data_IF_318570840163
#
_entry.id   IF_318570840163
#
_cell.length_a   1.000
_cell.length_b   1.000
_cell.length_c   1.000
_cell.angle_alpha   90.00
_cell.angle_beta   90.00
_cell.angle_gamma   90.00
#
_symmetry.space_group_name_H-M   'P 1'
#
loop_
_entity.id
_entity.type
_entity.pdbx_description
1 polymer ?
#
# COMPACT_ATOMS: atom_id res chain seq x y z
N UNK A 1 -5.08 -31.00 18.86
CA UNK A 1 -4.03 -31.57 17.62
C UNK A 1 -3.02 -30.51 17.28
N UNK A 2 -2.05 -31.42 17.34
CA UNK A 2 -0.89 -30.22 17.32
C UNK A 2 -0.80 -30.55 15.82
N UNK A 3 -0.33 -29.13 15.70
CA UNK A 3 0.08 -28.65 13.95
C UNK A 3 1.23 -28.07 13.36
N UNK A 4 2.29 -28.42 14.67
CA UNK A 4 3.53 -28.18 14.55
C UNK A 4 4.37 -28.79 13.17
N UNK A 5 4.77 -28.54 12.87
CA UNK A 5 5.51 -29.44 11.32
C UNK A 5 7.26 -29.06 11.62
N UNK A 6 7.77 -30.26 11.39
CA UNK A 6 9.09 -29.84 11.05
C UNK A 6 10.21 -28.91 10.99
N UNK A 7 9.52 -28.10 9.83
CA UNK A 7 10.05 -27.18 8.99
C UNK A 7 9.26 -26.71 7.79
N UNK A 8 10.29 -25.76 7.00
CA UNK A 8 9.75 -24.96 6.04
C UNK A 8 9.00 -26.06 4.79
N UNK A 9 10.30 -26.71 4.51
CA UNK A 9 9.93 -27.77 3.11
C UNK A 9 9.16 -28.50 3.48
N UNK A 10 8.78 -29.42 5.27
CA UNK A 10 7.60 -30.59 4.51
C UNK A 10 6.66 -29.83 4.92
N UNK A 11 6.32 -28.72 5.41
CA UNK A 11 5.19 -27.78 5.26
C UNK A 11 4.56 -27.09 3.90
N UNK A 12 5.84 -27.29 3.20
CA UNK A 12 5.11 -26.86 1.88
C UNK A 12 4.78 -28.20 0.91
N UNK A 13 5.50 -29.40 1.11
CA UNK A 13 5.53 -30.31 0.57
C UNK A 13 4.28 -31.20 -0.72
N UNK A 14 3.26 -30.94 -0.16
CA UNK A 14 2.28 -31.15 -0.92
C UNK A 14 1.38 -30.42 -1.76
N UNK A 15 2.17 -28.75 -1.98
CA UNK A 15 1.35 -27.92 -3.06
C UNK A 15 2.03 -28.50 -4.80
N UNK A 16 0.68 -28.62 -5.05
CA UNK A 16 0.90 -28.93 -6.28
C UNK A 16 0.90 -27.94 -7.68
N UNK A 17 0.83 -28.64 -8.78
CA UNK A 17 1.05 -27.73 -10.02
C UNK A 17 -0.21 -27.37 -10.15
N UNK A 18 -0.01 -25.66 -10.46
CA UNK A 18 -1.98 -24.47 -10.99
C UNK A 18 -2.07 -24.37 -9.82
N UNK A 19 -1.38 -24.32 -8.32
CA UNK A 19 -1.82 -23.89 -7.25
C UNK A 19 -2.18 -22.70 -6.54
N UNK A 20 -2.91 -22.32 -6.27
CA UNK A 20 -3.30 -20.90 -6.22
C UNK A 20 -2.98 -21.03 -4.42
N UNK A 21 -2.18 -19.77 -4.80
CA UNK A 21 -0.93 -19.63 -3.48
C UNK A 21 -1.13 -18.59 -3.09
N UNK A 22 -1.90 -18.08 -1.61
CA UNK A 22 -2.04 -16.96 -1.43
C UNK A 22 -0.55 -16.64 -0.29
N UNK A 23 0.05 -15.78 -0.54
CA UNK A 23 1.32 -14.81 0.43
C UNK A 23 1.03 -13.76 0.94
N UNK A 24 0.73 -13.71 2.12
CA UNK A 24 0.88 -12.37 3.24
C UNK A 24 2.09 -11.43 3.31
N UNK A 25 1.91 -10.22 3.60
CA UNK A 25 2.93 -9.37 3.70
C UNK A 25 2.48 -8.12 3.50
N UNK A 26 3.13 -7.00 3.69
CA UNK A 26 2.89 -6.13 3.51
C UNK A 26 3.95 -4.81 2.29
N UNK A 27 3.82 -4.50 1.18
CA UNK A 27 4.81 -3.24 0.76
C UNK A 27 6.46 -3.66 0.81
N UNK A 28 6.77 -2.81 1.71
CA UNK A 28 8.90 -3.65 1.38
C UNK A 28 8.81 -4.10 2.96
N UNK A 29 8.09 -3.89 3.70
CA UNK A 29 8.41 -4.42 5.09
C UNK A 29 8.93 -6.34 5.02
N UNK A 30 9.40 -6.37 6.61
CA UNK A 30 9.60 -7.55 6.64
C UNK A 30 8.99 -8.73 7.27
N UNK A 31 7.36 -8.65 6.84
CA UNK A 31 6.83 -9.16 7.20
C UNK A 31 5.92 -10.82 6.49
N UNK A 32 6.63 -11.31 5.57
CA UNK A 32 6.66 -12.24 4.47
C UNK A 32 7.07 -13.24 5.39
N UNK A 33 6.01 -14.79 4.80
CA UNK A 33 6.81 -15.65 5.49
C UNK A 33 8.03 -16.38 4.68
N UNK A 34 9.49 -15.95 4.84
CA UNK A 34 10.59 -16.11 4.08
C UNK A 34 10.89 -17.55 3.47
N UNK A 35 11.13 -18.13 4.51
CA UNK A 35 11.47 -19.63 4.59
C UNK A 35 10.12 -20.66 3.70
N UNK A 36 9.12 -19.97 3.98
CA UNK A 36 7.66 -21.16 3.33
C UNK A 36 7.85 -20.74 1.87
N UNK A 37 8.66 -19.49 1.17
CA UNK A 37 8.30 -18.63 -0.19
C UNK A 37 9.93 -19.39 -0.49
N UNK A 38 11.19 -19.63 0.07
CA UNK A 38 12.24 -19.54 -0.22
C UNK A 38 12.14 -21.49 -0.47
N UNK A 39 11.61 -22.11 0.15
CA UNK A 39 10.96 -23.65 0.15
C UNK A 39 10.21 -24.20 -0.83
N UNK A 40 9.09 -23.02 -1.19
CA UNK A 40 8.22 -23.54 -2.07
C UNK A 40 9.44 -23.59 -3.43
N UNK A 41 10.01 -21.56 -3.67
CA UNK A 41 10.52 -21.85 -5.02
C UNK A 41 11.57 -22.98 -5.15
N UNK A 42 11.90 -23.51 -4.31
CA UNK A 42 13.05 -24.38 -4.15
C UNK A 42 12.76 -25.86 -5.23
N UNK A 43 11.47 -26.04 -4.95
CA UNK A 43 10.26 -26.94 -6.02
C UNK A 43 10.55 -26.79 -6.92
N UNK A 44 9.84 -28.02 -7.83
CA UNK A 44 9.64 -28.16 -9.03
C UNK A 44 8.32 -27.60 -9.54
N UNK A 45 7.84 -27.50 -8.53
CA UNK A 45 5.98 -26.53 -8.84
C UNK A 45 6.45 -25.70 -10.07
N UNK A 46 5.15 -25.53 -10.83
CA UNK A 46 5.07 -25.03 -11.49
C UNK A 46 3.48 -24.30 -11.54
N UNK A 47 3.00 -23.33 -13.00
CA UNK A 47 1.71 -22.70 -13.19
C UNK A 47 0.96 -22.17 -11.96
N UNK A 48 2.12 -21.93 -10.78
CA UNK A 48 1.31 -21.39 -9.68
C UNK A 48 0.47 -20.00 -9.82
N UNK A 49 -0.97 -19.92 -9.46
CA UNK A 49 -1.43 -18.15 -9.43
C UNK A 49 -0.74 -17.82 -7.86
N UNK A 50 -0.28 -16.50 -8.07
CA UNK A 50 0.34 -16.34 -6.80
C UNK A 50 -0.75 -15.28 -6.21
N UNK A 51 -1.34 -14.89 -5.50
CA UNK A 51 -1.80 -14.15 -4.72
C UNK A 51 -1.38 -13.10 -3.83
N UNK A 52 -0.62 -12.03 -3.34
CA UNK A 52 0.11 -11.52 -2.66
C UNK A 52 -0.34 -9.69 -2.80
N UNK A 53 -0.22 -9.18 -1.78
CA UNK A 53 0.01 -7.48 -2.18
C UNK A 53 0.65 -6.78 -3.22
N UNK A 54 2.25 -7.61 -3.06
CA UNK A 54 3.17 -6.92 -3.74
C UNK A 54 4.41 -8.43 -4.00
N UNK A 55 5.51 -8.10 -4.80
CA UNK A 55 6.62 -8.74 -5.01
C UNK A 55 7.50 -8.84 -3.71
N UNK A 56 7.32 -7.61 -2.92
CA UNK A 56 8.07 -7.42 -2.36
C UNK A 56 9.49 -6.02 -2.93
N UNK A 57 10.59 -6.24 -1.81
CA UNK A 57 11.66 -6.06 -2.38
C UNK A 57 12.92 -6.40 -2.05
N UNK A 58 12.94 -7.65 -1.49
CA UNK A 58 14.18 -8.20 -0.94
C UNK A 58 14.42 -9.61 -1.89
N UNK A 59 15.08 -10.16 -2.18
CA UNK A 59 15.21 -11.07 -3.19
C UNK A 59 14.29 -12.83 -2.00
N UNK A 60 14.63 -12.43 -0.85
CA UNK A 60 13.62 -13.34 -0.19
C UNK A 60 12.43 -13.55 -0.26
N UNK A 61 11.75 -12.74 -0.55
CA UNK A 61 9.98 -11.53 -0.94
C UNK A 61 9.21 -12.70 -1.99
N UNK A 62 7.85 -12.65 -2.18
CA UNK A 62 7.25 -12.99 -3.05
C UNK A 62 7.64 -12.98 -4.51
N UNK A 63 9.08 -12.23 -4.84
CA UNK A 63 9.22 -11.88 -6.30
C UNK A 63 10.20 -13.01 -6.18
N UNK A 64 10.66 -13.98 -5.41
CA UNK A 64 11.64 -15.12 -5.68
C UNK A 64 10.65 -16.08 -6.17
N UNK A 65 9.31 -16.31 -6.37
CA UNK A 65 8.73 -17.05 -6.81
C UNK A 65 8.57 -17.11 -8.07
N UNK A 66 8.27 -15.74 -8.39
CA UNK A 66 8.65 -15.23 -9.89
C UNK A 66 9.99 -15.66 -10.56
N UNK A 67 11.18 -15.08 -10.35
CA UNK A 67 12.05 -15.41 -10.82
C UNK A 67 12.38 -16.91 -11.06
N UNK A 68 11.79 -17.44 -10.00
CA UNK A 68 12.49 -18.64 -10.01
C UNK A 68 10.92 -19.78 -11.19
N UNK A 69 10.78 -18.80 -11.80
CA UNK A 69 9.30 -19.80 -12.73
C UNK A 69 8.82 -20.37 -12.29
N UNK A 70 8.26 -20.06 -11.24
CA UNK A 70 7.10 -20.98 -10.68
C UNK A 70 5.68 -20.24 -10.86
N UNK A 71 5.38 -19.07 -11.35
CA UNK A 71 4.19 -18.44 -10.96
C UNK A 71 4.21 -18.00 -12.75
N UNK A 72 2.68 -18.46 -13.04
CA UNK A 72 1.51 -18.30 -14.49
C UNK A 72 1.54 -16.79 -14.16
N UNK A 73 0.52 -16.38 -13.12
CA UNK A 73 -0.24 -15.79 -12.82
C UNK A 73 -0.28 -15.32 -11.51
N UNK A 74 -0.23 -14.24 -11.76
CA UNK A 74 -0.05 -12.97 -10.48
C UNK A 74 -1.24 -11.76 -10.10
N UNK A 75 -1.93 -12.04 -9.13
CA UNK A 75 -3.15 -11.20 -8.55
C UNK A 75 -2.68 -10.29 -7.40
N UNK A 76 -2.40 -9.18 -7.62
CA UNK A 76 -1.70 -8.54 -6.71
C UNK A 76 -1.86 -6.67 -6.47
N UNK A 77 -1.79 -6.01 -5.83
CA UNK A 77 -2.12 -4.77 -5.74
C UNK A 77 -0.91 -4.02 -6.16
N UNK A 78 0.83 -4.63 -5.97
CA UNK A 78 1.78 -4.15 -6.50
C UNK A 78 2.00 -5.41 -7.47
N UNK A 79 2.51 -5.26 -8.87
CA UNK A 79 3.55 -5.90 -9.88
C UNK A 79 4.39 -5.74 -10.22
N UNK A 80 4.83 -4.05 -10.16
CA UNK A 80 6.10 -3.16 -10.14
C UNK A 80 6.43 -2.65 -9.12
N UNK A 81 7.16 -1.47 -8.83
CA UNK A 81 7.84 -0.83 -8.27
C UNK A 81 7.99 0.91 -8.67
N UNK A 82 7.04 1.57 -8.11
CA UNK A 82 7.41 2.84 -9.11
C UNK A 82 8.85 3.30 -9.20
N UNK A 83 8.86 4.33 -10.00
CA UNK A 83 10.38 4.94 -10.32
C UNK A 83 11.83 4.05 -9.71
N UNK A 84 11.60 2.73 -10.27
CA UNK A 84 12.38 1.37 -10.39
C UNK A 84 12.31 0.54 -11.84
N UNK A 85 13.26 1.17 -12.36
CA UNK A 85 13.59 0.23 -13.67
C UNK A 85 13.75 -1.43 -13.33
N UNK A 86 12.59 -2.12 -14.41
CA UNK A 86 12.97 -3.81 -14.70
C UNK A 86 12.56 -4.41 -13.19
N UNK A 87 11.33 -3.70 -12.55
CA UNK A 87 10.91 -4.32 -11.21
C UNK A 87 9.72 -5.13 -11.91
N UNK A 88 8.85 -4.85 -12.59
CA UNK A 88 7.76 -5.59 -13.22
C UNK A 88 7.83 -6.94 -12.93
N UNK A 89 6.39 -7.85 -12.83
CA UNK A 89 6.36 -9.54 -12.72
C UNK A 89 6.60 -9.62 -14.21
N UNK A 90 6.36 -8.97 -15.40
CA UNK A 90 6.80 -9.19 -16.51
C UNK A 90 8.22 -9.44 -17.03
N UNK A 91 8.89 -8.08 -16.40
CA UNK A 91 10.00 -8.18 -16.78
C UNK A 91 11.20 -9.27 -15.71
N UNK A 92 10.55 -9.91 -14.70
CA UNK A 92 11.46 -10.14 -13.66
C UNK A 92 11.36 -11.83 -14.24
N UNK A 93 10.10 -12.51 -14.94
CA UNK A 93 9.79 -13.70 -14.81
C UNK A 93 10.84 -14.36 -15.78
N UNK A 94 11.19 -15.62 -16.10
CA UNK A 94 11.71 -16.06 -17.09
C UNK A 94 10.46 -16.95 -18.23
N UNK A 95 9.60 -16.73 -17.39
CA UNK A 95 8.43 -17.36 -18.64
C UNK A 95 7.16 -16.46 -18.71
N UNK A 96 6.28 -16.42 -19.71
CA UNK A 96 5.39 -15.96 -19.84
C UNK A 96 4.53 -15.68 -18.02
N UNK A 97 4.10 -14.66 -17.86
CA UNK A 97 3.44 -14.15 -16.51
C UNK A 97 1.97 -13.29 -16.99
N UNK A 98 0.96 -13.88 -16.63
CA UNK A 98 -0.10 -12.89 -16.72
C UNK A 98 -0.42 -12.40 -15.21
N UNK A 99 -1.18 -11.26 -15.37
CA UNK A 99 -0.93 -10.07 -14.36
C UNK A 99 -2.68 -9.81 -13.97
N UNK A 100 -3.11 -9.40 -13.04
CA UNK A 100 -4.31 -8.84 -12.44
C UNK A 100 -4.01 -8.32 -11.62
N UNK A 101 -4.47 -7.05 -12.10
CA UNK A 101 -4.16 -5.59 -10.95
C UNK A 101 -5.28 -5.81 -10.02
N UNK A 102 -5.22 -5.67 -9.03
CA UNK A 102 -6.30 -5.24 -7.77
C UNK A 102 -6.27 -4.26 -6.95
N UNK A 103 -6.74 -3.18 -6.65
CA UNK A 103 -6.93 -2.46 -5.68
C UNK A 103 -6.73 -2.99 -4.42
N UNK A 104 -5.76 -2.24 -2.95
CA UNK A 104 -5.04 -3.28 -2.21
C UNK A 104 -6.34 -3.33 -1.21
N UNK A 105 -7.34 -2.18 -1.05
CA UNK A 105 -8.77 -2.77 -0.08
C UNK A 105 -9.45 -3.45 -0.88
N UNK A 106 -9.77 -3.74 -2.46
CA UNK A 106 -10.86 -4.89 -3.06
C UNK A 106 -9.47 -5.96 -2.86
N UNK A 107 -8.33 -6.37 -2.71
CA UNK A 107 -7.80 -7.64 -2.52
C UNK A 107 -8.06 -8.12 -1.13
N UNK A 108 -8.37 -7.09 -0.03
CA UNK A 108 -8.55 -7.42 1.52
C UNK A 108 -10.06 -7.70 1.27
N UNK A 109 -10.81 -7.44 0.70
CA UNK A 109 -12.19 -7.73 0.39
C UNK A 109 -12.73 -8.68 -0.14
N UNK A 110 -11.87 -9.27 -1.15
CA UNK A 110 -12.22 -10.16 -2.02
C UNK A 110 -11.54 -11.11 -1.07
N UNK A 111 -10.20 -11.20 -0.46
CA UNK A 111 -10.64 -11.87 0.67
C UNK A 111 -11.01 -12.86 1.50
N UNK A 112 -11.31 -11.19 2.76
CA UNK A 112 -12.55 -11.84 3.72
C UNK A 112 -13.75 -11.68 3.15
N UNK A 113 -14.15 -11.68 2.11
CA UNK A 113 -15.91 -12.32 1.19
C UNK A 113 -15.10 -13.97 0.91
N UNK A 114 -14.48 -13.89 0.77
CA UNK A 114 -13.86 -15.95 0.22
C UNK A 114 -14.27 -16.49 1.94
N UNK A 115 -13.29 -16.17 2.77
CA UNK A 115 -12.95 -16.34 4.32
C UNK A 115 -14.33 -16.17 4.93
N UNK A 116 -14.91 -15.29 4.34
CA UNK A 116 -16.43 -15.07 5.81
C UNK A 116 -17.61 -15.96 4.97
N UNK A 117 -17.16 -16.69 3.99
CA UNK A 117 -18.18 -17.88 2.68
C UNK A 117 -19.53 -16.62 2.34
N UNK A 118 -19.00 -15.72 2.09
CA UNK A 118 -19.71 -14.58 1.51
C UNK A 118 -20.06 -14.72 -0.24
N UNK A 119 -21.04 -14.62 -0.50
CA UNK A 119 -20.30 -14.26 -2.21
C UNK A 119 -20.06 -13.46 -2.90
N UNK A 120 -20.54 -12.88 -3.63
CA UNK A 120 -20.27 -11.80 -5.07
C UNK A 120 -20.34 -9.95 -4.08
N UNK A 121 -19.57 -9.58 -4.07
CA UNK A 121 -20.16 -7.65 -3.55
C UNK A 121 -20.12 -6.60 -4.65
N UNK A 122 -20.55 -5.66 -4.52
CA UNK A 122 -20.49 -4.07 -5.08
C UNK A 122 -19.44 -3.76 -4.49
N UNK A 123 -18.21 -2.02 -4.77
CA UNK A 123 -17.44 -1.56 -4.66
C UNK A 123 -17.67 -0.50 -5.47
N UNK A 124 -17.31 0.54 -4.53
CA UNK A 124 -17.32 2.13 -5.48
C UNK A 124 -16.03 2.48 -5.22
N UNK A 125 -14.95 1.56 -5.68
CA UNK A 125 -13.90 1.13 -5.69
C UNK A 125 -13.18 1.53 -7.37
N UNK A 126 -12.48 2.11 -7.87
CA UNK A 126 -11.87 2.21 -8.93
C UNK A 126 -13.04 2.51 -10.47
N UNK A 127 -13.89 2.61 -9.53
CA UNK A 127 -15.28 2.78 -11.04
C UNK A 127 -15.31 3.74 -12.04
N UNK A 128 -14.64 4.37 -12.02
CA UNK A 128 -13.81 5.46 -13.58
C UNK A 128 -12.76 4.96 -13.83
N UNK A 129 -11.62 4.23 -13.40
CA UNK A 129 -10.96 3.12 -14.26
C UNK A 129 -10.98 2.76 -15.41
N UNK A 130 -10.03 2.15 -16.27
CA UNK A 130 -9.98 0.79 -16.40
C UNK A 130 -9.73 -0.53 -15.93
N UNK A 131 -9.88 -0.08 -15.01
CA UNK A 131 -9.73 -1.30 -14.08
C UNK A 131 -11.69 -2.06 -14.19
N UNK A 132 -12.40 -1.36 -14.19
CA UNK A 132 -13.62 -1.28 -14.00
C UNK A 132 -14.12 -1.84 -15.43
N UNK A 133 -13.51 -1.48 -16.42
CA UNK A 133 -14.13 -1.75 -18.01
C UNK A 133 -15.10 -2.63 -18.23
N UNK A 134 -14.35 -4.13 -17.77
CA UNK A 134 -15.05 -5.38 -17.39
C UNK A 134 -16.17 -5.95 -16.47
N UNK A 135 -16.12 -5.23 -15.56
CA UNK A 135 -17.00 -5.83 -14.51
C UNK A 135 -18.55 -5.19 -14.63
N UNK A 136 -19.31 -6.39 -14.00
CA UNK A 136 -20.63 -5.37 -14.25
C UNK A 136 -20.44 -4.00 -13.15
N UNK A 137 -21.47 -3.12 -13.93
CA UNK A 137 -21.90 -2.26 -12.89
C UNK A 137 -22.76 -1.67 -12.60
N UNK A 138 -23.52 -1.13 -11.28
CA UNK A 138 -24.80 -1.21 -10.92
C UNK A 138 -24.53 0.30 -10.34
N UNK A 139 -25.81 0.78 -10.17
CA UNK A 139 -26.30 2.11 -9.49
C UNK A 139 -26.63 2.11 -8.26
N UNK A 140 -26.40 2.20 -7.25
CA UNK A 140 -27.36 2.53 -5.93
C UNK A 140 -27.29 3.93 -5.46
N UNK A 141 -28.71 4.15 -5.58
CA UNK A 141 -28.76 5.80 -4.93
C UNK A 141 -28.28 6.51 -5.85
N UNK A 142 -27.19 7.72 -5.87
CA UNK A 142 -26.86 8.35 -6.87
C UNK A 142 -25.33 7.60 -7.31
N UNK A 143 -25.04 6.80 -6.95
CA UNK A 143 -23.27 6.05 -6.47
C UNK A 143 -23.57 4.98 -7.42
N UNK A 144 -22.35 5.17 -8.21
CA UNK A 144 -22.05 3.87 -9.42
C UNK A 144 -21.08 2.97 -8.39
N UNK A 145 -21.45 1.16 -8.69
CA UNK A 145 -20.61 0.22 -8.07
C UNK A 145 -20.31 -0.77 -8.95
N UNK A 146 -19.24 -1.32 -8.95
CA UNK A 146 -18.44 -2.55 -9.79
C UNK A 146 -18.37 -3.58 -9.01
N UNK A 147 -19.00 -4.72 -9.99
CA UNK A 147 -18.94 -6.27 -8.82
C UNK A 147 -17.89 -6.94 -8.56
N UNK A 148 -17.39 -7.14 -7.45
CA UNK A 148 -16.24 -8.12 -7.46
C UNK A 148 -16.54 -9.40 -6.57
N UNK A 149 -15.44 -10.18 -7.16
CA UNK A 149 -15.71 -11.80 -6.40
C UNK A 149 -15.13 -11.99 -5.70
N UNK A 150 -15.16 -13.34 -4.63
CA UNK A 150 -14.63 -13.59 -3.37
C UNK A 150 -13.35 -14.35 -4.17
N UNK A 151 -11.96 -13.99 -3.52
CA UNK A 151 -10.85 -14.82 -3.68
C UNK A 151 -10.75 -15.85 -3.08
N UNK A 152 -10.64 -16.99 -3.39
CA UNK A 152 -10.25 -18.25 -2.47
C UNK A 152 -8.61 -18.42 -3.03
N UNK A 153 -8.17 -19.16 -1.90
CA UNK A 153 -6.59 -19.40 -2.00
C UNK A 153 -6.25 -21.01 -1.73
N UNK A 154 -5.94 -22.02 -2.38
CA UNK A 154 -5.75 -23.15 -2.03
C UNK A 154 -4.83 -23.18 -1.21
N UNK A 155 -3.53 -22.70 -0.72
CA UNK A 155 -2.74 -22.47 0.18
C UNK A 155 -2.35 -21.28 0.56
N UNK A 156 -2.47 -20.50 1.79
CA UNK A 156 -2.02 -19.98 2.63
C UNK A 156 -1.05 -19.81 3.61
N UNK A 157 0.08 -18.97 2.51
CA UNK A 157 1.64 -18.36 3.38
C UNK A 157 1.28 -17.82 3.85
N UNK A 158 1.45 -17.43 5.46
CA UNK A 158 1.18 -16.28 6.45
C UNK A 158 2.50 -16.40 7.36
N UNK A 159 2.58 -14.96 7.58
CA UNK A 159 3.61 -14.34 9.46
C UNK A 159 3.22 -14.49 10.08
N UNK A 160 3.34 -14.61 11.18
CA UNK A 160 3.19 -14.19 12.41
C UNK A 160 4.41 -13.85 13.51
N UNK A 161 4.16 -12.99 14.97
CA UNK A 161 4.80 -13.43 15.85
C UNK A 161 5.04 -14.32 16.40
N UNK A 162 4.13 -15.22 16.75
CA UNK A 162 3.58 -16.37 17.46
C UNK A 162 2.42 -17.24 16.95
N UNK A 163 2.51 -18.51 17.30
CA UNK A 163 1.61 -19.27 18.07
C UNK A 163 1.59 -20.45 18.63
N UNK A 164 0.31 -20.90 19.30
CA UNK A 164 0.63 -22.23 19.79
C UNK A 164 0.85 -22.94 19.11
N UNK A 165 0.97 -24.45 19.69
CA UNK A 165 0.10 -25.87 19.47
C UNK A 165 -0.69 -26.37 18.10
N UNK A 166 -1.69 -25.44 19.26
CA UNK A 166 -3.20 -25.79 18.42
C UNK A 166 -3.30 -25.30 17.08
N UNK A 167 -2.26 -24.21 16.73
CA UNK A 167 -2.22 -22.99 15.88
C UNK A 167 -3.39 -21.91 16.19
N UNK A 168 -3.45 -21.56 17.22
CA UNK A 168 -4.00 -20.42 17.75
C UNK A 168 -2.68 -19.29 17.35
N UNK A 169 -3.18 -17.93 16.89
CA UNK A 169 -2.10 -17.24 16.55
C UNK A 169 -1.40 -15.58 16.69
N UNK A 170 -1.15 -15.14 17.25
CA UNK A 170 -0.73 -13.77 17.77
C UNK A 170 0.14 -13.09 16.83
N UNK A 171 -0.32 -11.35 16.28
CA UNK A 171 0.00 -11.04 15.01
C UNK A 171 1.09 -10.02 16.14
N UNK A 172 1.74 -9.21 15.46
CA UNK A 172 2.56 -8.05 16.45
C UNK A 172 2.49 -6.69 15.93
N UNK A 173 2.19 -5.66 16.68
CA UNK A 173 1.83 -4.94 15.63
C UNK A 173 1.38 -4.03 14.46
N UNK A 174 1.81 -3.46 13.26
CA UNK A 174 1.24 -3.41 12.21
C UNK A 174 1.60 -4.71 11.42
N UNK A 175 2.41 -5.48 11.97
CA UNK A 175 2.98 -7.01 10.97
C UNK A 175 1.45 -7.79 11.11
N UNK A 176 0.56 -7.13 11.72
CA UNK A 176 -0.73 -7.89 11.25
C UNK A 176 -1.39 -8.02 9.70
N UNK A 177 -1.67 -6.69 9.45
CA UNK A 177 -1.54 -6.12 8.53
C UNK A 177 -2.63 -7.02 7.04
N UNK A 178 -2.57 -7.86 6.44
CA UNK A 178 -3.05 -8.74 5.41
C UNK A 178 -2.86 -10.21 6.05
N UNK A 179 -2.11 -10.35 7.08
CA UNK A 179 -2.59 -11.87 7.80
C UNK A 179 -3.30 -12.60 7.82
N UNK A 180 -4.19 -12.46 8.48
CA UNK A 180 -5.52 -12.82 8.96
C UNK A 180 -6.69 -12.68 7.68
N UNK A 181 -6.61 -12.05 6.94
CA UNK A 181 -7.64 -12.31 5.11
C UNK A 181 -6.86 -13.25 4.40
N UNK A 182 -5.90 -13.73 4.54
CA UNK A 182 -4.82 -14.52 3.49
C UNK A 182 -5.67 -15.87 4.54
N UNK A 183 -5.31 -15.92 5.91
CA UNK A 183 -5.46 -17.05 6.79
C UNK A 183 -6.50 -16.96 6.33
N UNK A 184 -7.63 -16.84 6.59
CA UNK A 184 -9.65 -16.91 6.76
C UNK A 184 -9.85 -17.88 5.14
N UNK A 185 -9.15 -17.00 3.96
CA UNK A 185 -9.42 -17.29 2.84
C UNK A 185 -8.67 -18.82 1.79
N UNK A 186 -7.69 -19.11 2.81
CA UNK A 186 -6.77 -20.64 2.58
C UNK A 186 -7.42 -21.53 2.46
N UNK A 187 -7.17 -22.45 1.77
CA UNK A 187 -8.02 -23.92 2.28
C UNK A 187 -7.34 -25.01 2.99
N UNK A 188 -5.85 -24.32 2.92
CA UNK A 188 -4.80 -25.25 3.51
C UNK A 188 -3.74 -24.15 4.03
N UNK A 189 -3.79 -23.33 5.66
CA UNK A 189 -2.91 -22.29 5.98
C UNK A 189 -1.87 -22.97 6.50
N UNK A 190 -0.61 -21.95 6.34
CA UNK A 190 0.43 -22.68 6.59
C UNK A 190 0.98 -21.22 7.51
N UNK A 191 1.51 -21.28 8.51
CA UNK A 191 1.87 -20.09 9.62
C UNK A 191 2.90 -20.08 9.84
N UNK A 192 4.00 -19.59 9.99
CA UNK A 192 5.62 -19.18 9.67
C UNK A 192 5.32 -18.10 10.88
N UNK A 193 6.38 -18.73 12.32
CA UNK A 193 6.10 -18.08 13.29
C UNK A 193 7.29 -17.74 13.97
N UNK A 194 7.66 -16.64 14.53
CA UNK A 194 9.06 -16.62 15.56
C UNK A 194 9.17 -17.17 16.38
N UNK A 195 8.06 -17.34 17.36
CA UNK A 195 7.88 -18.37 18.28
C UNK A 195 6.84 -19.03 18.49
N UNK A 196 6.97 -20.84 18.83
CA UNK A 196 5.83 -21.28 19.02
C UNK A 196 6.26 -21.75 20.42
N UNK A 197 4.57 -21.80 21.30
CA UNK A 197 4.31 -21.81 22.30
C UNK A 197 3.45 -23.15 22.57
N UNK A 198 3.09 -23.46 24.04
CA UNK A 198 2.25 -24.54 24.52
C UNK A 198 1.32 -24.06 24.54
N UNK A 199 0.13 -25.09 24.29
CA UNK A 199 -1.44 -24.42 24.43
C UNK A 199 -1.66 -23.84 25.71
N UNK A 200 -2.19 -22.79 25.90
CA UNK A 200 -2.61 -21.69 27.12
C UNK A 200 -1.38 -21.10 28.02
N UNK A 201 0.24 -20.97 26.80
CA UNK A 201 0.87 -20.08 27.01
C UNK A 201 0.46 -18.82 26.49
N UNK A 202 0.10 -18.36 25.39
CA UNK A 202 -0.67 -17.26 24.97
C UNK A 202 -1.67 -16.96 25.50
N UNK A 203 -1.76 -15.48 25.99
CA UNK A 203 -2.89 -15.09 26.47
C UNK A 203 -3.66 -14.78 25.29
N UNK A 204 -5.02 -15.21 26.17
CA UNK A 204 -6.27 -15.29 25.69
C UNK A 204 -6.59 -13.71 24.74
N UNK A 205 -6.27 -12.53 25.37
CA UNK A 205 -6.34 -11.59 24.30
C UNK A 205 -5.62 -11.39 23.33
N UNK A 206 -4.56 -12.33 23.22
CA UNK A 206 -3.24 -11.96 22.03
C UNK A 206 -3.59 -13.17 21.06
N UNK A 207 -4.40 -13.59 21.23
CA UNK A 207 -4.69 -14.36 20.27
C UNK A 207 -5.96 -13.91 18.92
N UNK A 208 -5.32 -13.57 17.93
CA UNK A 208 -5.66 -12.71 16.33
C UNK A 208 -6.78 -13.42 15.56
N UNK A 209 -5.67 -14.44 15.77
CA UNK A 209 -6.34 -15.72 14.55
C UNK A 209 -6.68 -17.01 15.38
N UNK A 210 -7.88 -17.37 15.73
CA UNK A 210 -8.30 -18.63 16.09
C UNK A 210 -7.70 -20.00 15.35
N UNK A 211 -7.27 -20.86 16.00
CA UNK A 211 -6.36 -22.09 15.53
C UNK A 211 -7.28 -22.59 14.23
N UNK A 212 -8.87 -22.88 14.26
CA UNK A 212 -9.42 -23.27 13.67
C UNK A 212 -9.18 -22.90 12.34
N UNK A 213 -8.61 -22.06 11.83
CA UNK A 213 -8.00 -21.44 10.39
C UNK A 213 -6.89 -21.98 9.85
N UNK A 214 -5.91 -22.49 11.14
CA UNK A 214 -4.83 -23.17 10.75
C UNK A 214 -4.76 -24.33 10.71
N UNK A 215 -3.84 -24.83 9.65
CA UNK A 215 -3.42 -26.48 9.67
C UNK A 215 -1.99 -26.90 9.96
N UNK A 216 -0.80 -26.15 9.70
CA UNK A 216 0.30 -26.45 9.98
C UNK A 216 1.10 -24.85 10.32
N UNK A 217 1.88 -24.97 12.08
CA UNK A 217 2.77 -24.12 12.21
C UNK A 217 4.24 -24.49 12.17
N UNK A 218 5.07 -23.62 11.58
CA UNK A 218 6.50 -23.54 11.36
C UNK A 218 7.28 -22.80 12.09
N UNK A 219 8.22 -23.27 13.35
CA UNK A 219 8.98 -22.37 13.69
C UNK A 219 9.75 -21.79 12.50
N UNK A 220 10.29 -20.48 12.48
CA UNK A 220 11.51 -19.83 11.66
C UNK A 220 12.85 -20.27 12.51
N UNK A 221 13.60 -21.13 11.34
CA UNK A 221 14.79 -21.59 11.76
C UNK A 221 15.72 -19.99 12.04
N UNK A 222 15.52 -19.12 11.52
CA UNK A 222 16.27 -17.81 11.37
C UNK A 222 15.67 -16.68 12.08
N UNK A 223 16.09 -15.99 12.82
CA UNK A 223 16.00 -14.28 13.43
C UNK A 223 15.59 -13.51 11.61
N UNK A 224 14.15 -13.03 12.28
CA UNK A 224 13.76 -12.13 11.53
C UNK A 224 14.81 -10.83 10.84
N UNK A 225 15.29 -10.48 9.74
CA UNK A 225 15.95 -9.34 9.57
C UNK A 225 14.81 -8.22 8.62
N UNK A 226 14.86 -7.18 9.60
CA UNK A 226 13.83 -6.32 8.93
C UNK A 226 14.35 -5.65 7.72
N UNK A 227 13.56 -5.74 7.21
CA UNK A 227 13.89 -5.19 5.63
C UNK A 227 13.34 -3.08 5.57
N UNK A 228 13.85 -2.28 6.05
CA UNK A 228 13.50 -0.78 6.09
C UNK A 228 13.72 -0.48 4.61
N UNK A 229 12.67 -0.07 4.06
CA UNK A 229 12.66 1.29 3.22
C UNK A 229 13.94 2.46 3.35
N UNK A 230 14.31 2.35 2.28
CA UNK A 230 15.28 3.48 2.23
C UNK A 230 15.08 4.79 2.47
N UNK A 231 15.18 5.38 3.63
CA UNK A 231 14.54 7.01 3.26
C UNK A 231 15.01 7.73 2.03
N UNK A 232 14.30 8.30 1.86
CA UNK A 232 15.04 9.46 0.67
C UNK A 232 15.51 10.53 1.38
N UNK A 233 16.58 11.58 0.15
CA UNK A 233 16.84 12.30 0.64
C UNK A 233 15.92 14.06 0.60
N UNK A 234 15.62 13.90 2.45
CA UNK A 234 14.55 14.82 2.94
C UNK A 234 15.28 15.94 2.40
N UNK A 235 16.50 16.25 2.06
CA UNK A 235 16.91 17.66 1.88
C UNK A 235 17.00 17.81 0.43
N UNK A 236 16.91 16.57 -0.41
CA UNK A 236 17.02 16.85 -2.23
C UNK A 236 16.05 18.27 -2.60
N UNK A 237 17.37 18.92 -3.32
CA UNK A 237 16.43 20.20 -4.14
C UNK A 237 16.68 19.99 -5.59
N UNK A 238 15.39 20.23 -6.18
CA UNK A 238 15.50 20.50 -7.73
C UNK A 238 15.91 22.02 -7.98
N UNK A 239 16.53 21.95 -9.41
CA UNK A 239 17.03 22.83 -9.57
C UNK A 239 16.33 23.58 -10.83
N UNK A 240 15.58 24.40 -10.81
CA UNK A 240 14.99 25.57 -11.64
C UNK A 240 15.53 26.60 -12.16
N UNK A 241 16.03 26.44 -13.66
CA UNK A 241 16.28 27.97 -14.23
C UNK A 241 17.32 28.69 -13.35
N UNK A 242 18.48 28.15 -12.44
CA UNK A 242 19.19 28.33 -11.74
C UNK A 242 18.89 28.69 -10.16
N UNK A 243 17.42 28.66 -10.16
CA UNK A 243 17.12 28.47 -8.62
C UNK A 243 16.34 27.29 -8.52
N UNK A 244 16.44 26.87 -6.81
CA UNK A 244 16.34 26.04 -6.29
C UNK A 244 14.66 25.65 -5.65
N UNK A 245 14.21 24.35 -5.89
CA UNK A 245 12.63 24.38 -4.97
C UNK A 245 12.66 24.11 -3.83
N UNK A 246 11.76 23.97 -2.97
CA UNK A 246 11.37 23.01 -1.61
C UNK A 246 12.31 21.84 -1.68
N UNK A 247 12.39 21.47 -0.47
CA UNK A 247 12.86 20.36 -0.30
C UNK A 247 11.65 19.06 0.18
N UNK A 248 12.03 17.96 0.18
CA UNK A 248 10.58 16.79 0.34
C UNK A 248 10.20 17.62 1.75
N UNK A 249 10.78 17.83 2.76
CA UNK A 249 10.72 17.95 3.76
C UNK A 249 9.85 19.31 4.69
N UNK A 250 10.30 20.43 3.51
CA UNK A 250 9.98 21.79 3.64
C UNK A 250 8.14 21.59 2.34
N UNK A 251 8.21 21.06 1.36
CA UNK A 251 6.89 20.20 1.06
C UNK A 251 6.04 20.12 2.54
N UNK A 252 6.32 19.12 3.05
CA UNK A 252 5.84 18.33 3.97
C UNK A 252 5.44 19.17 5.21
N UNK A 253 5.95 19.87 5.52
CA UNK A 253 5.82 21.32 6.13
C UNK A 253 4.57 22.03 5.70
N UNK A 254 4.42 22.24 4.70
CA UNK A 254 3.35 23.00 3.92
C UNK A 254 2.28 22.78 3.77
N UNK A 255 1.79 20.93 3.35
CA UNK A 255 1.25 20.28 4.00
C UNK A 255 0.52 20.72 5.32
N UNK A 256 1.64 19.92 6.14
CA UNK A 256 1.19 20.30 7.60
C UNK A 256 0.39 21.28 8.04
N UNK A 257 0.51 22.45 7.46
CA UNK A 257 0.32 23.98 7.59
C UNK A 257 -1.99 23.79 7.14
N UNK A 258 -1.71 23.07 6.14
CA UNK A 258 -3.32 23.07 5.26
C UNK A 258 -4.10 21.90 6.00
N UNK A 259 -3.40 21.52 7.02
CA UNK A 259 -4.80 19.72 8.34
C UNK A 259 -4.76 21.16 8.67
N UNK A 260 -5.73 20.98 9.41
CA UNK A 260 -6.61 21.63 10.71
C UNK A 260 -6.15 20.51 11.55
N UNK A 261 -6.46 20.83 13.05
CA UNK A 261 -6.79 20.47 14.31
C UNK A 261 -8.16 19.89 14.44
N UNK A 262 -7.76 18.38 14.91
CA UNK A 262 -8.97 17.25 15.03
C UNK A 262 -9.58 16.67 13.83
N UNK A 263 -7.81 16.73 12.52
CA UNK A 263 -8.53 15.93 12.12
C UNK A 263 -8.17 14.41 12.18
N UNK A 264 -8.44 13.45 10.96
CA UNK A 264 -7.94 12.10 10.94
C UNK A 264 -7.54 12.13 9.31
N UNK A 265 -6.12 11.34 8.71
CA UNK A 265 -5.10 11.86 8.07
C UNK A 265 -4.78 10.78 7.42
N UNK A 266 -4.76 10.37 6.55
CA UNK A 266 -3.94 9.07 5.59
C UNK A 266 -3.12 9.58 5.22
N UNK A 267 -1.69 9.10 5.05
CA UNK A 267 -0.17 10.09 4.53
C UNK A 267 -0.30 8.53 3.57
N UNK A 268 0.02 8.80 2.05
CA UNK A 268 0.48 7.51 1.10
C UNK A 268 1.93 7.84 1.10
N UNK A 269 2.60 7.03 0.37
CA UNK A 269 3.80 6.46 0.34
C UNK A 269 4.54 7.32 -0.25
N UNK A 270 5.78 7.77 0.26
CA UNK A 270 6.86 8.88 -0.71
C UNK A 270 6.53 10.22 0.29
N UNK A 271 7.03 11.32 -0.77
CA UNK A 271 6.16 12.49 -0.21
C UNK A 271 5.27 13.20 0.90
N UNK A 272 4.29 12.10 0.98
CA UNK A 272 3.34 12.52 2.11
C UNK A 272 3.93 11.87 3.16
N UNK A 273 4.46 11.00 3.52
CA UNK A 273 5.07 10.46 5.03
C UNK A 273 6.21 11.94 5.74
N UNK A 274 5.98 12.99 4.75
CA UNK A 274 7.13 13.72 5.12
C UNK A 274 6.41 15.02 6.23
N UNK A 275 5.13 14.92 5.93
CA UNK A 275 4.16 15.42 6.84
C UNK A 275 4.27 15.21 8.15
N UNK A 276 4.44 14.02 8.83
CA UNK A 276 4.15 13.45 10.08
C UNK A 276 5.31 13.54 11.05
N UNK A 277 6.46 14.34 10.54
CA UNK A 277 7.66 14.97 11.18
C UNK A 277 7.35 16.56 11.94
N UNK A 278 5.98 17.15 10.98
CA UNK A 278 5.43 18.66 11.16
C UNK A 278 4.28 18.62 12.44
N UNK A 279 3.30 17.75 13.03
CA UNK A 279 2.16 17.50 13.43
C UNK A 279 3.08 16.98 14.78
N UNK A 280 3.60 17.25 15.47
CA UNK A 280 3.88 17.08 16.74
C UNK A 280 3.17 18.10 17.57
N UNK A 281 2.52 17.88 18.69
CA UNK A 281 2.14 18.79 19.56
C UNK A 281 0.48 19.12 18.93
N UNK A 282 0.48 18.84 17.57
CA UNK A 282 -1.05 19.12 17.55
C UNK A 282 -2.05 18.13 17.40
N UNK A 283 -3.39 18.59 17.34
CA UNK A 283 -4.37 17.33 17.53
C UNK A 283 -4.72 17.15 16.09
N UNK A 284 -3.65 16.03 15.43
CA UNK A 284 -3.71 15.46 14.18
C UNK A 284 -3.32 14.00 14.42
N UNK A 285 -4.64 13.25 13.82
CA UNK A 285 -4.35 11.75 13.90
C UNK A 285 -4.29 10.84 13.31
N UNK A 286 -2.60 10.36 12.95
CA UNK A 286 -2.66 9.67 11.41
C UNK A 286 -2.92 8.46 11.26
N UNK A 287 -3.44 7.81 10.06
CA UNK A 287 -3.52 6.93 9.68
C UNK A 287 -2.82 6.06 8.62
N UNK A 288 -2.44 4.96 8.61
CA UNK A 288 -2.23 3.97 7.74
C UNK A 288 -2.71 2.78 7.33
N UNK A 289 -2.74 2.42 5.70
CA UNK A 289 -4.01 1.33 5.42
C UNK A 289 -3.21 -0.01 5.83
N UNK A 290 -1.71 -0.39 5.89
CA UNK A 290 -1.29 -1.30 6.82
C UNK A 290 -1.54 -1.53 7.82
N UNK A 291 -2.50 -0.65 9.35
CA UNK A 291 -3.35 -0.87 10.04
C UNK A 291 -2.60 -0.18 11.60
N UNK A 292 -1.95 0.57 11.13
CA UNK A 292 -1.45 1.65 12.02
C UNK A 292 -2.38 3.01 12.03
N UNK A 293 -3.08 3.23 13.21
CA UNK A 293 -3.91 4.58 13.56
C UNK A 293 -2.91 5.10 14.91
N UNK A 294 -3.03 6.48 14.84
CA UNK A 294 -2.68 7.37 16.02
C UNK A 294 -0.91 7.48 16.50
N UNK A 295 -0.30 6.73 14.81
CA UNK A 295 1.21 6.58 14.79
C UNK A 295 1.76 8.27 15.40
N UNK A 296 3.03 8.24 15.45
CA UNK A 296 3.39 9.45 15.78
C UNK A 296 4.36 9.59 14.49
N UNK A 297 5.96 10.70 14.63
CA UNK A 297 6.94 10.88 13.79
C UNK A 297 7.44 9.59 13.62
N UNK A 298 8.45 9.46 12.20
CA UNK A 298 9.27 8.41 11.68
C UNK A 298 10.06 8.76 12.39
N UNK A 299 10.88 7.39 13.12
CA UNK A 299 12.45 6.68 13.86
C UNK A 299 13.43 6.84 12.83
N UNK A 300 14.58 6.46 13.59
CA UNK A 300 15.64 5.91 13.09
C UNK A 300 15.45 4.07 13.15
N UNK A 301 16.26 3.85 11.90
CA UNK A 301 16.28 2.25 12.18
C UNK A 301 17.13 1.82 13.17
N UNK A 302 17.96 2.54 14.03
CA UNK A 302 18.48 1.58 15.76
C UNK A 302 17.75 1.96 16.54
N UNK A 303 16.46 2.58 16.50
CA UNK A 303 15.79 2.54 17.33
C UNK A 303 14.21 1.87 16.87
N UNK A 304 14.29 1.55 15.92
CA UNK A 304 12.62 0.89 14.83
C UNK A 304 12.63 -0.26 15.81
N UNK A 305 11.30 -0.25 16.38
CA UNK A 305 10.46 -1.95 16.65
C UNK A 305 10.41 -2.28 15.08
N UNK A 306 10.36 -3.11 14.82
CA UNK A 306 10.38 -4.24 13.19
C UNK A 306 8.48 -4.35 13.15
N UNK A 307 8.15 -4.27 14.15
CA UNK A 307 6.72 -4.29 13.72
C UNK A 307 5.86 -2.95 14.16
N UNK A 308 6.66 -2.08 14.13
CA UNK A 308 5.84 -0.62 14.48
C UNK A 308 6.34 0.29 12.94
N UNK A 309 5.81 0.19 11.82
CA UNK A 309 6.08 0.75 10.69
C UNK A 309 4.55 1.47 9.86
N UNK A 310 5.15 2.39 9.20
CA UNK A 310 3.70 2.99 8.58
C UNK A 310 3.58 2.03 7.05
N UNK A 311 2.53 2.50 6.24
CA UNK A 311 2.25 1.91 4.74
C UNK A 311 3.46 2.07 3.70
N UNK A 312 4.03 3.27 3.94
CA UNK A 312 5.81 2.86 3.09
C UNK A 312 6.72 1.93 3.53
N UNK A 313 6.67 1.36 5.00
CA UNK A 313 7.65 0.71 5.64
C UNK A 313 8.54 1.47 5.84
N UNK A 314 7.95 2.64 6.58
CA UNK A 314 9.50 3.32 7.59
C UNK A 314 9.17 3.30 8.61
N UNK A 315 9.69 3.20 9.34
CA UNK A 315 9.48 2.74 11.00
C UNK A 315 8.92 4.02 11.47
N UNK A 316 8.07 3.59 12.60
CA UNK A 316 7.45 5.00 13.05
C UNK A 316 7.16 4.47 14.71
N UNK A 317 6.77 5.92 15.47
CA UNK A 317 6.50 5.67 17.06
C UNK A 317 4.91 5.01 17.17
N UNK A 318 4.58 4.30 18.13
CA UNK A 318 3.29 3.74 18.26
C UNK A 318 3.27 4.92 20.18
N UNK A 319 2.30 5.85 20.26
CA UNK A 319 2.35 6.34 21.20
C UNK A 319 1.08 6.34 22.37
N UNK A 320 1.14 6.94 23.17
CA UNK A 320 -0.01 6.37 23.86
C UNK A 320 -1.56 6.97 23.04
N UNK A 321 -2.81 6.01 23.25
CA UNK A 321 -3.93 6.37 22.29
C UNK A 321 -3.47 5.78 20.79
N UNK A 322 -2.66 5.38 20.81
CA UNK A 322 -2.22 4.36 18.94
C UNK A 322 -3.47 3.37 19.21
N UNK A 323 -3.73 2.42 18.07
CA UNK A 323 -4.12 1.22 17.70
C UNK A 323 -3.39 0.54 16.44
N UNK A 324 -3.66 -0.76 16.56
CA UNK A 324 -2.91 -1.34 15.25
C UNK A 324 -4.01 -2.25 15.42
N UNK A 325 -4.40 -3.04 13.71
CA UNK A 325 -5.44 -3.78 13.59
C UNK A 325 -4.94 -4.48 12.07
N UNK A 326 -5.71 -5.16 11.35
CA UNK A 326 -5.40 -5.51 10.36
C UNK A 326 -6.19 -4.75 9.16
N UNK A 327 -5.38 -4.86 8.18
CA UNK A 327 -5.87 -4.37 6.78
C UNK A 327 -7.37 -3.73 6.03
N UNK A 328 -8.11 -5.21 6.71
CA UNK A 328 -10.04 -4.83 6.68
C UNK A 328 -10.32 -3.26 7.46
N UNK A 329 -9.53 -3.27 8.44
CA UNK A 329 -10.04 -2.35 9.71
C UNK A 329 -9.62 -1.25 8.94
N UNK A 330 -8.58 -0.96 8.14
CA UNK A 330 -8.00 0.22 7.91
C UNK A 330 -8.89 0.56 6.41
N UNK A 331 -8.74 -0.49 5.88
CA UNK A 331 -9.55 -0.06 4.74
C UNK A 331 -11.39 0.39 4.98
N UNK A 332 -11.41 -0.50 5.49
CA UNK A 332 -12.64 0.15 6.07
C UNK A 332 -13.15 1.71 6.61
N UNK A 333 -12.07 2.00 7.83
CA UNK A 333 -12.17 3.22 7.97
C UNK A 333 -11.58 4.12 6.99
N UNK A 334 -11.13 4.12 6.13
CA UNK A 334 -10.98 4.89 5.02
C UNK A 334 -12.37 4.94 3.61
N UNK A 335 -12.62 4.04 3.51
CA UNK A 335 -13.88 3.70 2.29
C UNK A 335 -15.24 4.13 3.67
N UNK A 336 -15.38 4.37 4.78
CA UNK A 336 -16.39 4.63 5.57
C UNK A 336 -16.43 5.70 5.69
N UNK A 337 -15.44 6.76 4.92
CA UNK A 337 -15.55 8.08 5.55
C UNK A 337 -15.12 8.82 6.69
N UNK A 338 -14.30 8.37 7.10
CA UNK A 338 -13.61 8.79 8.57
C UNK A 338 -12.24 9.32 8.61
N UNK A 339 -12.06 9.46 7.26
CA UNK A 339 -11.05 10.06 6.90
C UNK A 339 -11.16 12.08 6.42
N UNK A 340 -10.76 12.94 7.17
CA UNK A 340 -10.78 14.60 7.42
C UNK A 340 -10.04 14.91 5.41
N UNK A 341 -8.94 14.45 5.86
CA UNK A 341 -7.79 14.35 4.70
C UNK A 341 -6.96 13.39 3.81
N UNK A 342 -6.98 13.04 3.46
CA UNK A 342 -5.54 12.11 2.40
C UNK A 342 -4.61 12.86 1.89
N UNK A 343 -3.59 12.19 1.28
CA UNK A 343 -2.15 12.98 1.44
C UNK A 343 -1.48 12.03 0.36
N UNK A 344 -1.26 11.93 -0.90
CA UNK A 344 -1.16 10.94 -2.20
C UNK A 344 -0.02 11.78 -3.03
N UNK A 345 0.93 10.64 -3.74
CA UNK A 345 1.55 11.52 -4.17
C UNK A 345 1.13 11.17 -5.79
N UNK A 346 1.49 11.73 -6.88
CA UNK A 346 1.00 11.56 -8.41
C UNK A 346 1.98 12.13 -9.24
N UNK A 347 2.05 11.30 -10.38
CA UNK A 347 2.52 11.53 -11.74
C UNK A 347 2.12 12.20 -12.27
N UNK A 348 1.04 12.66 -12.57
CA UNK A 348 0.07 14.01 -13.14
C UNK A 348 -1.00 13.94 -12.79
N UNK A 349 -1.57 15.42 -12.65
CA UNK A 349 -2.75 15.84 -12.75
C UNK A 349 -3.38 17.18 -13.25
N UNK A 350 -4.70 17.02 -13.84
CA UNK A 350 -5.38 18.17 -14.96
C UNK A 350 -6.27 18.88 -14.19
N UNK A 351 -6.66 20.08 -14.63
CA UNK A 351 -7.50 21.42 -13.73
C UNK A 351 -8.84 20.47 -13.89
N UNK A 352 -9.64 19.85 -13.68
CA UNK A 352 -10.46 18.85 -13.31
C UNK A 352 -10.68 18.14 -12.17
N UNK A 353 -9.37 18.02 -11.41
CA UNK A 353 -9.05 17.63 -10.61
C UNK A 353 -8.72 15.68 -10.74
N UNK A 354 -8.86 15.41 -12.11
CA UNK A 354 -8.37 13.76 -11.46
C UNK A 354 -7.03 13.52 -11.84
N UNK A 355 -6.63 12.67 -11.66
CA UNK A 355 -5.35 12.41 -11.69
C UNK A 355 -4.67 10.90 -12.09
N UNK A 356 -3.69 10.76 -11.70
CA UNK A 356 -2.78 9.66 -12.56
C UNK A 356 -1.50 9.58 -11.48
N UNK A 357 -1.36 8.18 -10.92
CA UNK A 357 -0.76 7.59 -10.17
C UNK A 357 0.38 6.51 -9.70
N UNK A 358 -0.63 5.49 -10.53
CA UNK A 358 -0.54 3.84 -10.33
C UNK A 358 0.70 3.41 -11.46
N UNK A 359 0.53 3.66 -12.77
CA UNK A 359 1.05 3.03 -13.86
C UNK A 359 1.98 4.63 -14.88
N UNK A 360 2.75 3.75 -15.34
CA UNK A 360 3.27 4.88 -16.85
C UNK A 360 4.23 3.27 -17.90
N UNK A 361 3.97 3.87 -18.74
CA UNK A 361 4.32 3.11 -19.71
C UNK A 361 5.47 2.25 -19.69
N UNK A 362 6.51 3.23 -18.97
CA UNK A 362 8.02 2.84 -18.39
C UNK A 362 7.85 1.97 -17.02
N UNK A 363 7.10 1.56 -16.89
CA UNK A 363 7.29 0.70 -15.46
C UNK A 363 6.98 -0.73 -15.91
N UNK A 364 6.12 -1.11 -16.96
CA UNK A 364 5.65 -2.30 -17.81
C UNK A 364 4.97 -2.97 -16.78
N UNK A 365 4.28 -2.40 -15.83
CA UNK A 365 3.56 -2.86 -14.90
C UNK A 365 2.68 -2.31 -14.19
N UNK A 366 1.94 -2.64 -12.65
CA UNK A 366 1.79 -1.25 -12.19
C UNK A 366 1.87 -1.70 -10.05
N UNK A 367 1.41 -0.11 -9.57
CA UNK A 367 1.77 0.21 -8.51
C UNK A 367 0.39 0.60 -7.69
N UNK A 368 -0.95 -0.12 -8.13
CA UNK A 368 -2.21 0.66 -7.61
C UNK A 368 -2.24 1.29 -5.68
N UNK A 369 -1.33 0.17 -5.32
CA UNK A 369 -1.57 0.48 -4.03
C UNK A 369 -3.06 0.64 -3.56
N UNK A 370 -3.24 1.59 -2.21
CA UNK A 370 -4.93 1.55 -1.11
C UNK A 370 -5.29 2.58 -1.83
N UNK A 371 -4.48 3.51 -3.03
CA UNK A 371 -5.07 4.88 -3.37
C UNK A 371 -6.41 5.13 -4.01
N UNK A 372 -7.16 4.02 -4.38
CA UNK A 372 -8.29 4.19 -5.06
C UNK A 372 -9.06 3.71 -4.26
N UNK A 373 -8.29 2.91 -3.02
CA UNK A 373 -10.04 2.87 -2.13
C UNK A 373 -9.97 4.03 -1.19
N UNK A 374 -8.94 4.52 -0.98
CA UNK A 374 -9.00 6.03 -0.12
C UNK A 374 -9.39 7.13 -0.48
N UNK A 375 -9.81 6.68 -1.94
CA UNK A 375 -10.58 7.79 -2.76
C UNK A 375 -12.26 7.62 -2.78
N UNK A 376 -12.32 6.95 -1.78
CA UNK A 376 -13.74 6.50 -1.73
C UNK A 376 -14.85 7.67 -1.18
N UNK A 377 -14.30 8.19 0.28
CA UNK A 377 -14.86 9.68 0.55
C UNK A 377 -13.74 10.02 1.23
N UNK A 378 -13.19 10.95 0.81
CA UNK A 378 -11.38 11.50 1.50
C UNK A 378 -11.75 12.73 2.14
N UNK A 379 -12.80 13.02 2.08
CA UNK A 379 -12.83 14.53 2.97
C UNK A 379 -12.29 15.60 2.21
N UNK A 380 -10.89 15.48 2.21
CA UNK A 380 -10.02 16.58 1.19
C UNK A 380 -8.92 15.76 1.47
N UNK A 381 -8.25 15.78 -0.45
CA UNK A 381 -7.31 15.15 -1.31
C UNK A 381 -6.27 16.24 -1.53
N UNK A 382 -5.27 16.13 -0.59
CA UNK A 382 -4.23 17.01 -1.18
C UNK A 382 -3.24 15.89 -1.74
N UNK A 383 -2.62 16.34 -3.08
CA UNK A 383 -1.78 15.25 -3.66
C UNK A 383 -0.22 16.32 -3.22
N UNK A 384 0.81 15.52 -3.01
CA UNK A 384 2.71 16.04 -3.30
C UNK A 384 2.78 15.43 -3.70
N UNK A 385 3.53 16.04 -4.85
CA UNK A 385 4.27 15.58 -5.97
C UNK A 385 5.55 16.84 -6.23
N UNK A 386 6.78 16.85 -6.74
CA UNK A 386 7.67 17.67 -7.87
C UNK A 386 6.55 18.47 -8.51
N UNK A 387 6.88 19.52 -8.75
CA UNK A 387 6.44 20.26 -9.94
C UNK A 387 6.48 19.75 -11.16
N UNK A 388 7.74 18.92 -12.10
CA UNK A 388 7.93 18.48 -12.74
C UNK A 388 8.65 17.55 -13.10
N UNK A 389 8.59 16.29 -14.02
CA UNK A 389 9.28 15.25 -14.07
C UNK A 389 11.11 15.37 -14.87
N UNK A 390 11.67 14.55 -14.25
CA UNK A 390 13.07 14.75 -14.35
C UNK A 390 14.02 15.61 -16.01
N UNK A 391 12.93 15.39 -16.88
CA UNK A 391 12.87 15.95 -18.38
C UNK A 391 12.65 17.53 -18.08
N UNK A 392 12.13 17.60 -17.05
CA UNK A 392 11.34 19.57 -16.54
C UNK A 392 9.73 19.31 -17.60
N UNK A 393 9.17 18.40 -17.65
CA UNK A 393 7.69 18.34 -17.96
C UNK A 393 7.22 18.53 -16.88
N UNK A 394 6.17 19.76 -17.19
CA UNK A 394 5.00 19.67 -16.11
C UNK A 394 4.17 18.58 -15.69
N UNK A 395 3.97 18.39 -14.51
CA UNK A 395 3.43 17.08 -13.84
C UNK A 395 1.85 17.78 -13.36
N UNK A 396 1.27 19.06 -13.42
CA UNK A 396 -0.25 19.70 -13.70
C UNK A 396 -0.23 19.87 -15.12
N UNK A 397 -0.89 19.29 -16.08
CA UNK A 397 -1.06 19.06 -17.25
C UNK A 397 -2.43 19.30 -18.00
N UNK A 398 -2.45 19.83 -18.99
CA UNK A 398 -4.20 19.50 -19.43
C UNK A 398 -5.05 19.03 -19.52
N UNK A 399 -4.28 17.49 -19.94
CA UNK A 399 -5.28 17.03 -19.98
C UNK A 399 -3.93 15.35 -19.59
N UNK A 400 -4.65 13.76 -18.41
CA UNK A 400 -3.56 13.22 -18.00
C UNK A 400 -3.23 12.37 -19.93
N UNK A 401 -1.89 11.97 -19.57
CA UNK A 401 -1.38 11.08 -20.06
C UNK A 401 -1.23 9.34 -19.91
N UNK A 402 -1.76 9.46 -18.38
CA UNK A 402 -1.08 8.01 -17.59
C UNK A 402 -2.50 7.98 -17.30
N UNK A 403 -2.78 6.53 -16.93
CA UNK A 403 -4.03 5.67 -16.52
C UNK A 403 -4.50 6.47 -15.18
N UNK A 404 -5.97 6.49 -15.10
CA UNK A 404 -6.94 7.58 -14.37
C UNK A 404 -6.45 6.67 -13.03
N UNK A 405 -6.47 7.32 -11.93
CA UNK A 405 -6.37 6.91 -10.76
C UNK A 405 -7.67 7.06 -9.82
N UNK A 406 -8.21 8.55 -9.92
CA UNK A 406 -9.38 9.32 -9.20
C UNK A 406 -9.64 10.45 -10.27
N UNK A 407 -10.99 10.60 -11.01
CA UNK A 407 -11.76 11.32 -11.71
C UNK A 407 -12.43 12.48 -10.35
N UNK A 408 -11.95 13.77 -11.03
CA UNK A 408 -12.66 15.25 -10.55
C UNK A 408 -12.47 15.40 -8.62
N UNK A 409 -11.43 14.59 -8.08
CA UNK A 409 -11.16 15.10 -6.80
C UNK A 409 -10.40 15.56 -6.05
N UNK A 410 -9.29 15.81 -6.34
CA UNK A 410 -8.54 16.56 -5.67
C UNK A 410 -8.71 17.99 -5.68
N UNK A 411 -8.17 18.48 -4.18
CA UNK A 411 -8.64 19.88 -3.55
C UNK A 411 -7.72 20.83 -4.08
N UNK A 412 -5.94 20.06 -3.64
CA UNK A 412 -4.79 21.05 -3.61
C UNK A 412 -3.68 20.29 -4.07
N UNK A 413 -3.31 21.14 -4.76
CA UNK A 413 -1.74 19.89 -5.01
C UNK A 413 -0.82 21.14 -4.31
N UNK A 414 0.49 20.56 -3.50
CA UNK A 414 1.75 20.70 -3.03
C UNK A 414 2.79 20.08 -3.72
N UNK A 415 3.50 21.54 -4.31
CA UNK A 415 4.66 21.18 -5.37
C UNK A 415 6.19 21.38 -4.59
N UNK A 416 7.30 21.17 -4.84
CA UNK A 416 8.06 22.13 -4.84
C UNK A 416 8.10 23.56 -5.30
N UNK A 417 7.29 24.14 -6.27
CA UNK A 417 7.31 25.34 -6.54
C UNK A 417 6.20 26.42 -5.75
N UNK A 418 5.28 25.58 -5.87
CA UNK A 418 3.81 26.17 -5.67
C UNK A 418 2.80 25.04 -4.47
N UNK A 419 1.86 25.93 -3.84
CA UNK A 419 0.68 25.32 -3.67
C UNK A 419 -0.47 25.99 -4.82
N UNK A 420 -1.27 25.13 -5.17
CA UNK A 420 -2.23 25.06 -6.32
C UNK A 420 -3.33 24.76 -6.02
N UNK A 421 -4.34 25.28 -5.64
CA UNK A 421 -5.91 24.68 -5.87
C UNK A 421 -6.41 24.21 -6.63
N UNK A 422 -7.50 23.68 -6.53
CA UNK A 422 -8.62 23.62 -7.43
C UNK A 422 -10.31 23.96 -6.99
N UNK A 423 -11.12 24.64 -8.07
CA UNK A 423 -11.95 25.65 -8.03
C UNK A 423 -13.10 25.03 -9.14
N UNK A 424 -14.22 25.48 -9.92
CA UNK A 424 -14.66 24.56 -10.42
C UNK A 424 -14.24 25.47 -12.18
N UNK A 425 -13.50 26.20 -11.95
CA UNK A 425 -12.56 26.53 -12.93
C UNK A 425 -11.38 26.32 -13.47
N UNK A 426 -10.94 25.22 -12.70
CA UNK A 426 -9.56 25.04 -12.65
C UNK A 426 -8.77 25.45 -11.33
N UNK A 427 -7.54 25.58 -12.36
CA UNK A 427 -6.57 25.38 -10.96
C UNK A 427 -6.08 27.09 -10.70
N UNK A 428 -5.97 27.06 -9.41
CA UNK A 428 -5.17 28.44 -8.50
C UNK A 428 -4.34 28.87 -8.04
N UNK A 429 -3.19 29.15 -8.20
CA UNK A 429 -2.01 29.33 -7.93
C UNK A 429 -1.98 30.17 -6.23
N UNK A 430 -2.14 29.94 -5.33
CA UNK A 430 -2.38 30.00 -3.99
C UNK A 430 -0.68 30.94 -3.44
N UNK A 431 -0.09 29.71 -3.36
CA UNK A 431 1.14 29.90 -3.21
C UNK A 431 2.88 29.56 -3.85
N UNK A 432 3.63 30.40 -3.64
CA UNK A 432 5.17 30.47 -4.76
C UNK A 432 6.20 30.08 -3.65
N UNK A 433 7.26 29.28 -4.25
CA UNK A 433 8.40 28.98 -3.08
C UNK A 433 9.47 30.10 -3.09
N UNK A 434 9.76 30.20 -2.10
CA UNK A 434 11.38 31.17 -1.48
C UNK A 434 11.61 31.45 -2.65
N UNK A 435 12.06 32.62 -3.49
CA UNK A 435 13.15 32.63 -4.70
C UNK A 435 12.29 32.89 -6.37
N UNK A 436 10.98 32.58 -6.35
CA UNK A 436 10.19 32.39 -7.48
C UNK A 436 9.58 33.68 -7.59
N UNK A 437 8.73 33.84 -8.92
CA UNK A 437 7.57 35.03 -8.67
C UNK A 437 6.44 33.77 -9.62
N UNK A 438 5.25 34.33 -9.37
CA UNK A 438 4.51 33.95 -9.85
C UNK A 438 4.39 33.32 -11.26
N UNK A 439 4.96 34.47 -12.06
CA UNK A 439 5.25 34.56 -13.61
C UNK A 439 5.89 33.25 -14.25
N UNK A 440 6.87 33.19 -13.17
CA UNK A 440 8.05 32.12 -13.28
C UNK A 440 6.98 30.50 -13.16
N UNK A 441 6.45 30.17 -11.75
CA UNK A 441 5.55 28.97 -12.05
C UNK A 441 4.68 29.10 -12.96
N UNK A 442 4.16 29.73 -13.31
CA UNK A 442 3.10 29.58 -14.84
C UNK A 442 3.76 29.08 -15.92
N UNK A 443 4.85 29.38 -16.53
CA UNK A 443 5.89 29.32 -17.17
C UNK A 443 6.41 27.66 -17.39
N UNK A 444 5.99 26.98 -16.19
CA UNK A 444 6.64 25.84 -15.67
C UNK A 444 6.00 25.16 -15.68
N UNK A 445 4.61 25.60 -15.90
CA UNK A 445 3.56 24.49 -15.72
C UNK A 445 2.41 24.65 -16.68
N UNK A 446 2.06 23.22 -17.40
CA UNK A 446 1.49 23.01 -18.85
C UNK A 446 -0.41 23.13 -18.73
N UNK A 447 -0.54 23.04 -17.39
CA UNK A 447 -2.12 23.38 -17.61
C UNK A 447 -2.11 24.95 -17.39
N UNK A 448 -3.70 25.55 -17.95
CA UNK A 448 -3.94 26.78 -17.00
C UNK A 448 -3.79 27.32 -15.59
N UNK A 449 -3.23 28.18 -15.52
CA UNK A 449 -3.16 28.03 -14.00
C UNK A 449 -3.32 29.98 -13.72
N UNK A 450 -4.21 30.35 -13.07
CA UNK A 450 -4.90 31.54 -12.50
C UNK A 450 -4.22 31.92 -11.14
N UNK A 451 -3.86 33.26 -11.37
CA UNK A 451 -2.76 33.64 -10.27
C UNK A 451 -3.89 34.59 -9.06
N UNK A 452 -3.95 33.86 -8.06
CA UNK A 452 -4.85 34.21 -6.67
C UNK A 452 -3.97 34.04 -5.06
N UNK A 453 -2.58 34.70 -4.99
CA UNK A 453 -2.38 34.29 -4.06
C UNK A 453 -2.55 35.17 -2.68
N UNK A 454 -2.45 34.40 -1.78
CA UNK A 454 -2.61 34.47 0.18
C UNK A 454 -1.68 35.51 0.63
#
# INVERSE_FOLDING_TARGET
MDKVVADAATAVADIPDGAVVGVSGFGASHNFPVELITALAEREVNDLTMVCNSLGVSEWHPRRLVQAGRVSTLKAAFSARAAVPNSSAQQQSPVPIEVELIPQGILVERLRSAGAGLGPFYSPVAVDTELAVAKERRTFGERDYVLEYPLHVDYALVYAAAADRAGNVAFRGTSENLGPSFAKAGKTVIVQVDQIYEVGELPTEEIDLPGVYVDRVVQAANTRTPTWRKRRDDEERREYNGKVGLTPKEIGSWIADLLPNGSYVNLGVGLPTQVSDFIAGRDITLHAENGAFGYSERVSVENADPDAYNAGGEPITLGAGSSVFDSIRAFEIARGGHLDAVVLGAFQVEPSGSFANWTTPAMGGGAIGGAMDLLVDPGRLIIAMRHTERNGRSKLVESLDYALTGKDIVSVVVTDLAIVERDDAGFVLRKVAPGFEAAEVVALTEAPLRVDLW
#
